data_IF_646965977887
#
_entry.id   IF_646965977887
#
_cell.length_a   1.000
_cell.length_b   1.000
_cell.length_c   1.000
_cell.angle_alpha   90.00
_cell.angle_beta   90.00
_cell.angle_gamma   90.00
#
_symmetry.space_group_name_H-M   'P 1'
#
loop_
_entity.id
_entity.type
_entity.pdbx_description
1 polymer ?
#
# COMPACT_ATOMS: atom_id res chain seq x y z
N UNK A 1 -5.13 -3.32 -2.62
CA UNK A 1 -4.61 -2.24 -1.79
C UNK A 1 -5.78 -1.96 -0.86
N UNK A 2 -5.92 -1.99 0.06
CA UNK A 2 -6.77 -0.95 1.81
C UNK A 2 -5.73 -0.31 1.77
N UNK A 3 -6.75 0.82 1.29
CA UNK A 3 -6.15 1.91 1.95
C UNK A 3 -6.96 2.32 3.04
N UNK A 4 -5.81 1.47 4.17
CA UNK A 4 -6.58 1.32 5.71
C UNK A 4 -6.26 3.10 6.01
N UNK A 5 -7.88 3.06 6.56
CA UNK A 5 -8.19 4.87 6.98
C UNK A 5 -7.90 4.72 8.47
N UNK A 6 -7.12 5.39 8.76
CA UNK A 6 -6.89 5.84 10.39
C UNK A 6 -7.82 7.12 10.61
N UNK A 7 -9.28 6.61 10.65
CA UNK A 7 -10.57 7.16 11.09
C UNK A 7 -11.39 6.59 12.13
N UNK A 8 -11.92 7.57 12.85
CA UNK A 8 -12.96 7.18 13.62
C UNK A 8 -14.76 7.73 12.87
N UNK A 9 -15.43 6.67 12.80
CA UNK A 9 -16.30 6.82 12.23
C UNK A 9 -17.44 6.66 13.32
N UNK A 10 -18.70 8.06 13.06
CA UNK A 10 -19.69 8.20 14.25
C UNK A 10 -20.82 8.43 13.28
N UNK A 11 -22.06 7.56 13.25
CA UNK A 11 -23.09 7.66 12.24
C UNK A 11 -24.34 8.08 13.25
N UNK A 12 -24.48 9.08 12.44
CA UNK A 12 -25.50 10.30 12.89
C UNK A 12 -26.63 10.26 12.15
N UNK A 13 -27.61 9.73 12.97
CA UNK A 13 -28.85 8.92 11.89
C UNK A 13 -28.24 8.51 10.87
N UNK A 14 -28.38 9.20 9.47
CA UNK A 14 -28.34 8.74 8.53
C UNK A 14 -27.15 8.95 7.70
N UNK A 15 -26.77 10.10 8.39
CA UNK A 15 -25.43 10.96 8.52
C UNK A 15 -24.07 9.88 8.80
N UNK A 16 -22.77 10.36 8.19
CA UNK A 16 -21.69 10.02 8.71
C UNK A 16 -20.63 11.30 9.26
N UNK A 17 -20.33 10.89 10.46
CA UNK A 17 -19.12 12.08 10.95
C UNK A 17 -17.67 11.21 10.66
N UNK A 18 -16.68 11.77 10.28
CA UNK A 18 -15.53 11.32 10.56
C UNK A 18 -14.86 11.98 11.08
N UNK A 19 -13.25 11.41 11.71
CA UNK A 19 -12.41 12.00 12.60
C UNK A 19 -10.91 11.54 11.83
N UNK A 20 -10.44 11.76 11.50
CA UNK A 20 -9.04 11.61 10.81
C UNK A 20 -7.88 12.29 11.19
N UNK A 21 -6.42 11.49 10.96
CA UNK A 21 -5.67 12.06 11.96
C UNK A 21 -4.84 13.37 11.73
N UNK A 22 -5.08 13.52 10.07
CA UNK A 22 -4.67 14.77 9.87
C UNK A 22 -5.93 15.62 9.61
N UNK A 23 -6.93 15.46 10.15
CA UNK A 23 -8.05 16.30 9.30
C UNK A 23 -9.09 16.17 8.57
N UNK A 24 -10.18 17.28 8.47
CA UNK A 24 -10.79 17.08 7.16
C UNK A 24 -10.71 17.18 6.00
N UNK A 25 -9.56 17.11 5.66
CA UNK A 25 -8.96 17.31 4.03
C UNK A 25 -8.85 15.54 4.28
N UNK A 26 -7.71 15.22 5.41
CA UNK A 26 -7.56 13.79 4.66
C UNK A 26 -8.91 12.94 4.67
N UNK A 27 -10.08 12.70 5.66
CA UNK A 27 -11.11 12.49 5.08
C UNK A 27 -12.04 12.94 3.79
N UNK A 28 -11.27 13.38 3.52
CA UNK A 28 -12.28 14.20 2.04
C UNK A 28 -11.41 13.12 0.77
N UNK A 29 -9.87 13.46 0.84
CA UNK A 29 -9.02 12.68 0.69
C UNK A 29 -9.94 10.53 0.28
N UNK A 30 -9.68 10.45 2.07
CA UNK A 30 -10.35 9.24 1.96
C UNK A 30 -11.86 8.65 1.14
N UNK A 31 -12.58 9.72 1.43
CA UNK A 31 -13.52 9.48 0.22
C UNK A 31 -13.45 9.50 -1.04
N UNK A 32 -12.69 10.63 -1.70
CA UNK A 32 -12.14 10.49 -3.04
C UNK A 32 -11.42 8.72 -3.62
N UNK A 33 -10.76 8.94 -2.65
CA UNK A 33 -10.35 6.96 -3.13
C UNK A 33 -11.01 5.95 -3.00
N UNK A 34 -12.08 5.97 -1.99
CA UNK A 34 -13.00 4.99 -1.89
C UNK A 34 -14.14 5.47 -2.89
N UNK A 35 -14.28 6.57 -3.38
CA UNK A 35 -15.40 6.51 -4.86
C UNK A 35 -14.51 6.37 -5.96
N UNK A 36 -13.35 6.48 -5.69
CA UNK A 36 -12.19 6.16 -7.38
C UNK A 36 -13.09 4.74 -7.51
N UNK A 37 -12.53 3.93 -6.13
CA UNK A 37 -12.47 2.46 -6.47
C UNK A 37 -14.04 2.03 -6.62
N UNK A 38 -14.74 2.73 -6.66
CA UNK A 38 -16.43 2.33 -6.51
C UNK A 38 -16.68 2.73 -8.02
N UNK A 39 -16.45 3.73 -8.96
CA UNK A 39 -16.64 4.50 -9.79
C UNK A 39 -15.78 3.99 -10.81
N UNK A 40 -14.32 3.90 -10.82
CA UNK A 40 -13.69 2.81 -12.08
C UNK A 40 -13.61 1.84 -11.95
N UNK A 41 -14.21 0.95 -13.15
CA UNK A 41 -14.14 -0.01 -13.71
C UNK A 41 -13.45 -0.81 -13.81
N UNK A 42 -13.17 -1.99 -13.26
CA UNK A 42 -12.04 -2.88 -13.19
C UNK A 42 -12.13 -3.43 -15.23
N UNK A 43 -11.09 -3.55 -15.32
CA UNK A 43 -10.72 -4.66 -16.70
C UNK A 43 -11.11 -5.43 -16.81
N UNK A 44 -11.50 -6.34 -17.57
CA UNK A 44 -12.93 -7.29 -18.01
C UNK A 44 -12.02 -8.89 -17.56
N UNK A 45 -10.70 -8.89 -17.13
CA UNK A 45 -9.87 -9.54 -16.16
C UNK A 45 -9.86 -9.33 -14.56
N UNK A 46 -10.78 -8.76 -14.25
CA UNK A 46 -10.79 -8.10 -12.95
C UNK A 46 -9.78 -6.97 -12.16
N UNK A 47 -8.60 -6.52 -13.27
CA UNK A 47 -7.51 -6.07 -12.67
C UNK A 47 -8.07 -4.35 -12.50
N UNK A 48 -8.51 -3.82 -11.75
CA UNK A 48 -8.12 -2.35 -10.98
C UNK A 48 -7.26 -1.40 -11.26
N UNK A 49 -6.20 -1.76 -12.68
CA UNK A 49 -4.93 -1.39 -12.59
C UNK A 49 -5.06 0.38 -12.59
N UNK A 50 -6.09 1.00 -13.40
CA UNK A 50 -6.53 2.37 -13.93
C UNK A 50 -7.06 2.82 -12.56
N UNK A 51 -7.40 2.24 -11.39
CA UNK A 51 -7.97 3.20 -10.30
C UNK A 51 -7.05 2.95 -8.98
N UNK A 52 -6.38 2.19 -9.00
CA UNK A 52 -4.33 2.10 -8.45
C UNK A 52 -3.98 2.96 -8.76
N UNK A 53 -3.85 3.13 -10.34
CA UNK A 53 -2.64 4.14 -10.69
C UNK A 53 -3.37 5.50 -10.31
N UNK A 54 -4.83 5.89 -10.52
CA UNK A 54 -5.16 7.49 -9.78
C UNK A 54 -4.73 7.33 -8.93
N UNK A 55 -5.42 6.39 -7.57
CA UNK A 55 -5.02 6.70 -6.17
C UNK A 55 -3.67 6.72 -6.01
N UNK A 56 -2.56 6.23 -6.83
CA UNK A 56 -1.04 6.22 -6.58
C UNK A 56 -0.47 8.17 -6.92
N UNK A 57 -1.50 8.21 -7.79
CA UNK A 57 -0.97 9.69 -8.62
C UNK A 57 -0.94 11.08 -7.20
N UNK A 58 -2.80 10.32 -6.98
CA UNK A 58 -3.25 11.37 -5.48
C UNK A 58 -2.45 11.43 -4.64
N UNK A 59 -1.76 10.27 -3.57
CA UNK A 59 -0.95 9.95 -2.96
C UNK A 59 0.06 10.44 -3.18
N UNK A 60 1.02 10.74 -4.17
CA UNK A 60 2.36 11.12 -4.61
C UNK A 60 2.50 12.83 -4.86
N UNK A 61 0.93 13.13 -5.26
CA UNK A 61 0.74 14.55 -5.56
C UNK A 61 -0.03 15.23 -4.69
N UNK A 62 -0.42 14.84 -3.35
CA UNK A 62 -1.35 15.48 -2.37
C UNK A 62 -0.32 16.72 -1.24
N UNK A 63 -1.12 17.94 -1.52
CA UNK A 63 -0.23 19.13 -0.45
C UNK A 63 -1.21 18.64 0.86
N UNK A 64 0.00 18.23 1.15
CA UNK A 64 -0.87 17.81 2.48
C UNK A 64 -0.58 19.15 3.57
N UNK A 65 -1.79 20.23 3.92
CA UNK A 65 -1.26 21.12 4.87
C UNK A 65 -2.15 21.62 5.72
N UNK A 66 -2.75 20.12 6.47
CA UNK A 66 -3.51 19.46 7.53
C UNK A 66 -4.98 19.87 6.63
N UNK A 67 -5.81 20.79 7.77
CA UNK A 67 -7.08 20.91 7.59
C UNK A 67 -7.16 21.18 5.79
N UNK A 68 -6.32 21.65 5.22
CA UNK A 68 -6.37 22.82 3.82
C UNK A 68 -6.13 21.47 2.47
N UNK A 69 -5.86 20.05 3.21
CA UNK A 69 -5.25 19.27 2.39
C UNK A 69 -5.89 18.88 1.38
N UNK A 70 -5.33 19.63 0.17
CA UNK A 70 -6.11 18.95 -1.11
C UNK A 70 -5.41 17.74 -2.36
N UNK A 71 -6.16 17.18 -2.39
CA UNK A 71 -5.50 15.89 -3.41
C UNK A 71 -5.92 16.74 -4.85
N UNK A 72 -4.83 16.47 -5.78
CA UNK A 72 -4.63 17.12 -7.34
C UNK A 72 -5.57 16.02 -7.99
N UNK A 73 -7.06 15.69 -7.93
CA UNK A 73 -8.16 14.92 -8.75
C UNK A 73 -8.09 15.34 -10.15
N UNK A 74 -7.84 16.56 -10.37
CA UNK A 74 -7.73 17.13 -12.07
C UNK A 74 -6.70 16.46 -13.08
N UNK A 75 -5.89 16.60 -12.23
CA UNK A 75 -4.67 16.35 -12.76
C UNK A 75 -4.03 14.29 -12.91
N UNK A 76 -4.59 14.21 -11.76
CA UNK A 76 -4.68 12.83 -11.70
C UNK A 76 -5.62 12.07 -12.80
N UNK A 77 -6.75 12.23 -12.81
CA UNK A 77 -7.25 12.00 -13.74
C UNK A 77 -7.11 12.29 -15.24
N UNK A 78 -6.72 13.27 -15.30
CA UNK A 78 -5.99 13.67 -16.77
C UNK A 78 -4.45 12.82 -17.02
N UNK A 79 -3.28 12.56 -15.97
CA UNK A 79 -2.47 11.52 -16.30
C UNK A 79 -3.00 10.02 -16.48
N UNK A 80 -4.08 9.49 -15.85
CA UNK A 80 -5.08 8.28 -15.78
C UNK A 80 -5.70 7.84 -16.57
N UNK A 81 -5.98 8.68 -16.97
CA UNK A 81 -7.68 8.97 -18.16
C UNK A 81 -8.11 8.35 -17.70
N UNK A 82 -8.75 9.02 -16.09
CA UNK A 82 -9.79 8.43 -15.44
C UNK A 82 -11.18 9.58 -16.28
N UNK A 83 -12.25 8.62 -16.93
CA UNK A 83 -13.18 9.42 -17.77
C UNK A 83 -14.38 9.91 -16.95
N UNK A 84 -14.45 9.29 -15.67
CA UNK A 84 -15.54 9.20 -14.79
C UNK A 84 -15.55 10.28 -13.26
N UNK A 85 -14.13 11.16 -13.90
CA UNK A 85 -13.56 11.99 -12.52
C UNK A 85 -14.89 12.98 -11.95
N UNK A 86 -15.97 13.20 -12.47
CA UNK A 86 -16.91 13.99 -12.36
C UNK A 86 -18.03 13.09 -11.21
N UNK A 87 -18.20 11.44 -11.65
CA UNK A 87 -18.94 10.77 -10.66
C UNK A 87 -18.23 10.68 -9.59
N UNK A 88 -16.61 10.23 -9.48
CA UNK A 88 -15.67 10.10 -7.89
C UNK A 88 -16.37 11.40 -7.48
N UNK A 89 -15.78 12.88 -8.00
CA UNK A 89 -16.00 14.02 -6.98
C UNK A 89 -17.19 14.11 -6.89
N UNK A 90 -18.43 13.93 -7.53
CA UNK A 90 -19.92 13.92 -6.64
C UNK A 90 -19.70 12.83 -5.55
N UNK A 91 -19.75 11.62 -6.04
CA UNK A 91 -19.26 10.85 -5.13
C UNK A 91 -19.14 11.16 -3.85
N UNK A 92 -17.70 11.58 -3.40
CA UNK A 92 -17.25 11.88 -2.43
C UNK A 92 -17.86 12.78 -1.81
N UNK A 93 -18.20 13.91 -2.35
CA UNK A 93 -19.46 15.17 -1.72
C UNK A 93 -20.88 14.46 -1.26
N UNK A 94 -21.39 13.36 -1.50
CA UNK A 94 -22.86 12.79 -1.02
C UNK A 94 -22.26 11.79 0.12
N UNK A 95 -23.97 11.20 0.50
CA UNK A 95 -24.45 10.35 1.07
C UNK A 95 -23.66 9.14 0.59
N UNK A 96 -23.31 8.39 -0.62
CA UNK A 96 -22.87 7.79 -1.11
C UNK A 96 -20.99 7.59 -0.68
N UNK A 97 -20.11 8.78 -0.44
CA UNK A 97 -19.25 8.55 -0.08
C UNK A 97 -18.64 8.54 1.09
N UNK A 98 -19.88 8.77 2.07
CA UNK A 98 -19.87 8.32 3.17
C UNK A 98 -20.04 7.18 4.05
N UNK A 99 -20.91 6.60 3.19
CA UNK A 99 -21.37 4.94 2.85
C UNK A 99 -19.95 4.34 3.34
N UNK A 100 -19.35 4.27 1.46
CA UNK A 100 -18.08 3.93 1.02
C UNK A 100 -17.07 4.41 2.41
N UNK A 101 -16.92 5.00 2.82
CA UNK A 101 -16.06 4.86 3.41
C UNK A 101 -16.19 4.65 5.47
N UNK A 102 -17.54 4.42 5.65
CA UNK A 102 -18.17 3.57 6.08
C UNK A 102 -17.36 2.31 6.59
N UNK A 103 -17.68 1.35 5.09
CA UNK A 103 -17.39 0.48 5.10
C UNK A 103 -16.24 0.18 5.08
N UNK A 104 -14.74 0.83 3.85
CA UNK A 104 -14.03 0.59 4.24
C UNK A 104 -13.07 0.71 5.96
N UNK A 105 -13.84 1.85 6.75
CA UNK A 105 -13.72 1.92 8.32
C UNK A 105 -14.17 0.90 8.89
N UNK A 106 -14.91 0.33 9.13
CA UNK A 106 -15.67 -1.23 9.31
C UNK A 106 -14.55 -2.39 8.83
N UNK A 107 -13.67 -2.46 7.89
CA UNK A 107 -12.63 -3.50 7.59
C UNK A 107 -11.78 -2.99 8.34
N UNK A 108 -11.50 -1.75 8.27
CA UNK A 108 -10.10 -1.83 9.21
C UNK A 108 -10.52 -2.04 10.81
N UNK A 109 -11.61 -1.80 11.30
CA UNK A 109 -11.84 -2.28 12.66
C UNK A 109 -11.88 -3.28 12.96
N UNK A 110 -12.33 -4.30 11.75
CA UNK A 110 -12.55 -5.82 12.12
C UNK A 110 -10.92 -6.44 11.93
N UNK A 111 -9.97 -6.03 11.06
CA UNK A 111 -8.87 -6.51 11.54
C UNK A 111 -8.12 -6.00 12.85
N UNK A 112 -8.47 -4.60 13.38
CA UNK A 112 -7.55 -4.32 14.82
C UNK A 112 -8.35 -2.91 14.98
N UNK A 113 -8.85 -2.82 15.80
CA UNK A 113 -9.64 -1.63 16.89
C UNK A 113 -8.73 -1.34 18.29
N UNK A 114 -8.21 -0.03 17.96
CA UNK A 114 -7.91 0.51 16.84
C UNK A 114 -6.24 0.28 16.71
N UNK A 115 -6.70 -0.15 14.60
CA UNK A 115 -5.60 0.24 14.08
C UNK A 115 -3.84 0.44 15.01
N UNK A 116 -3.02 0.30 15.19
CA UNK A 116 -1.39 0.79 15.53
C UNK A 116 -1.09 1.37 14.65
N UNK A 117 -0.51 1.17 13.57
CA UNK A 117 -0.16 2.02 12.89
C UNK A 117 -0.65 2.21 11.13
N UNK A 118 -0.19 2.63 10.13
CA UNK A 118 0.29 3.14 8.98
C UNK A 118 1.68 2.95 8.05
N UNK A 119 1.59 2.59 6.85
CA UNK A 119 1.03 1.60 6.90
C UNK A 119 0.74 0.23 6.80
N UNK A 120 -0.33 -0.43 6.91
CA UNK A 120 -0.29 -1.97 7.37
C UNK A 120 -0.94 -2.78 5.94
N UNK A 121 0.06 -3.81 5.65
CA UNK A 121 -0.16 -4.68 4.57
C UNK A 121 -0.66 -6.11 5.43
N UNK A 122 -1.50 -6.54 4.75
CA UNK A 122 -2.26 -7.96 5.21
C UNK A 122 -2.49 -9.14 3.78
N UNK A 123 -2.06 -9.96 4.35
CA UNK A 123 -2.56 -11.35 3.18
C UNK A 123 -3.09 -12.19 3.85
N UNK A 124 -4.10 -12.63 3.12
CA UNK A 124 -5.33 -13.33 2.96
C UNK A 124 -6.47 -13.18 4.46
N UNK A 125 -6.43 -11.78 4.16
CA UNK A 125 -6.61 -10.76 5.62
C UNK A 125 -6.55 -11.16 7.12
N UNK A 126 -5.14 -11.86 7.59
CA UNK A 126 -4.77 -11.93 8.32
C UNK A 126 -3.66 -10.67 8.61
N UNK A 127 -4.23 -10.06 9.67
CA UNK A 127 -2.57 -9.44 10.21
C UNK A 127 -1.67 -10.19 11.08
N UNK A 128 -0.74 -10.01 10.51
CA UNK A 128 0.43 -10.56 11.13
C UNK A 128 1.70 -9.44 11.16
N UNK A 129 2.44 -9.41 12.91
CA UNK A 129 3.16 -7.74 12.09
C UNK A 129 3.98 -8.49 12.03
N UNK A 130 4.81 -9.16 11.99
CA UNK A 130 6.16 -9.70 11.56
C UNK A 130 6.03 -9.71 9.86
N UNK A 131 5.21 -10.12 9.29
CA UNK A 131 4.92 -10.29 8.18
C UNK A 131 4.69 -8.50 7.50
N UNK A 132 3.79 -7.86 8.29
CA UNK A 132 3.25 -6.51 7.80
C UNK A 132 4.46 -5.73 8.01
N UNK A 133 5.42 -5.84 8.51
CA UNK A 133 6.85 -5.26 8.79
C UNK A 133 7.76 -5.78 7.56
N UNK A 134 7.95 -7.22 7.19
CA UNK A 134 8.54 -8.06 6.21
C UNK A 134 8.07 -6.82 4.93
N UNK A 135 6.81 -7.24 4.48
CA UNK A 135 6.03 -6.52 3.43
C UNK A 135 6.48 -4.90 3.26
N UNK A 136 6.63 -4.47 4.47
CA UNK A 136 6.82 -2.72 3.87
C UNK A 136 8.12 -2.49 3.48
N UNK A 137 9.29 -3.76 3.74
CA UNK A 137 10.39 -3.31 3.21
C UNK A 137 10.28 -4.18 1.90
N UNK A 138 9.91 -4.96 1.76
CA UNK A 138 10.00 -5.80 0.34
C UNK A 138 8.48 -6.94 -0.07
N UNK A 139 7.80 -6.15 -0.74
CA UNK A 139 6.01 -6.34 -0.43
C UNK A 139 6.48 -7.81 -1.45
N UNK A 140 7.62 -7.63 -2.70
CA UNK A 140 7.24 -8.71 -3.46
C UNK A 140 8.07 -9.93 -2.84
N UNK A 141 9.00 -10.04 -2.22
CA UNK A 141 9.58 -11.10 -1.53
C UNK A 141 8.00 -11.71 -0.55
N UNK A 142 7.44 -10.84 -0.19
CA UNK A 142 6.45 -11.17 1.16
C UNK A 142 5.71 -11.38 0.21
N UNK A 143 4.73 -10.82 -0.34
CA UNK A 143 4.05 -11.75 -1.49
C UNK A 143 3.92 -13.39 -2.08
N UNK A 144 4.94 -13.10 -2.48
CA UNK A 144 5.85 -14.54 -3.00
C UNK A 144 5.59 -16.15 -2.10
N UNK A 145 5.95 -15.47 -0.73
CA UNK A 145 5.58 -16.50 0.30
C UNK A 145 3.59 -17.01 0.09
N UNK A 146 3.18 -15.95 -0.10
CA UNK A 146 1.88 -16.21 -0.22
C UNK A 146 1.02 -16.82 -1.65
N UNK A 147 1.69 -16.98 -2.31
CA UNK A 147 1.54 -17.82 -3.58
C UNK A 147 1.88 -18.81 -4.11
N UNK A 148 1.09 -19.63 -4.29
CA UNK A 148 1.36 -21.42 -4.20
C UNK A 148 1.95 -21.32 -5.96
N UNK A 149 2.66 -22.67 -5.76
CA UNK A 149 3.10 -22.69 -6.79
C UNK A 149 2.72 -24.44 -7.94
N UNK A 150 1.53 -24.29 -7.71
CA UNK A 150 0.37 -24.51 -8.44
C UNK A 150 0.58 -25.01 -9.89
N UNK A 151 0.92 -23.46 -10.43
CA UNK A 151 0.67 -22.94 -11.74
C UNK A 151 2.47 -22.02 -12.07
N UNK A 152 3.31 -22.73 -11.17
CA UNK A 152 4.03 -21.73 -11.31
C UNK A 152 4.47 -20.65 -11.05
N UNK A 153 5.03 -20.10 -10.02
CA UNK A 153 5.36 -18.52 -9.34
C UNK A 153 6.09 -17.89 -10.48
N UNK A 154 5.57 -16.22 -10.55
CA UNK A 154 5.55 -15.53 -11.23
C UNK A 154 7.30 -15.25 -11.37
N UNK A 155 8.03 -14.67 -12.17
CA UNK A 155 9.45 -14.26 -12.43
C UNK A 155 10.03 -13.56 -11.39
N UNK A 156 9.32 -12.40 -10.75
CA UNK A 156 9.57 -11.90 -9.90
C UNK A 156 9.44 -12.22 -8.52
N UNK A 157 8.86 -13.69 -8.38
CA UNK A 157 9.16 -14.74 -6.71
C UNK A 157 10.69 -15.40 -7.04
N UNK A 158 11.25 -15.42 -8.03
CA UNK A 158 12.61 -16.21 -8.31
C UNK A 158 13.89 -15.02 -8.25
N UNK A 159 13.65 -13.81 -8.00
CA UNK A 159 14.56 -13.10 -7.80
C UNK A 159 14.64 -12.66 -6.46
N UNK A 160 13.51 -12.68 -5.84
CA UNK A 160 14.24 -12.06 -4.44
C UNK A 160 14.58 -12.95 -3.45
N UNK A 161 15.41 -14.00 -3.47
CA UNK A 161 15.91 -15.23 -2.94
C UNK A 161 16.96 -15.29 -3.30
N UNK A 162 18.13 -14.25 -4.33
CA UNK A 162 19.31 -14.73 -4.63
C UNK A 162 20.29 -13.15 -3.56
N UNK A 163 19.67 -12.43 -3.13
CA UNK A 163 20.65 -11.32 -2.32
C UNK A 163 21.25 -11.85 -0.77
N UNK A 164 20.31 -12.61 -0.70
CA UNK A 164 20.46 -13.26 1.45
C UNK A 164 21.58 -14.42 1.21
N UNK A 165 23.02 -14.52 0.21
CA UNK A 165 23.25 -15.51 0.73
C UNK A 165 25.21 -14.30 0.72
N UNK A 166 25.44 -14.75 2.07
CA UNK A 166 26.52 -14.12 3.05
C UNK A 166 27.69 -14.43 2.31
N UNK A 167 28.44 -13.40 1.87
CA UNK A 167 29.83 -13.61 0.81
C UNK A 167 30.60 -14.21 2.06
N UNK A 168 30.99 -15.36 1.62
CA UNK A 168 32.35 -16.24 2.43
C UNK A 168 33.08 -15.39 2.80
N UNK A 169 33.62 -15.23 4.31
CA UNK A 169 34.51 -14.51 4.47
C UNK A 169 35.95 -14.81 4.01
N UNK A 170 36.47 -14.65 3.29
CA UNK A 170 37.55 -15.53 2.47
C UNK A 170 38.71 -15.39 3.75
N UNK A 171 39.27 -16.00 4.45
CA UNK A 171 40.16 -16.43 5.62
C UNK A 171 41.55 -16.33 4.39
N UNK A 172 42.62 -15.62 4.33
CA UNK A 172 43.64 -15.18 3.45
C UNK A 172 44.47 -15.75 4.16
N UNK A 173 44.87 -17.21 4.50
CA UNK A 173 46.07 -17.59 5.09
C UNK A 173 47.40 -17.60 4.24
N UNK A 174 48.42 -16.89 5.12
CA UNK A 174 49.28 -16.69 4.46
C UNK A 174 50.39 -17.20 4.79
N UNK A 175 50.90 -18.75 3.97
CA UNK A 175 51.99 -19.30 4.32
C UNK A 175 53.36 -18.84 3.99
N UNK A 176 54.14 -19.02 5.38
CA UNK A 176 55.15 -18.51 5.54
C UNK A 176 56.26 -19.18 5.05
N UNK A 177 56.75 -19.41 3.51
CA UNK A 177 57.88 -20.46 3.36
C UNK A 177 59.33 -19.43 3.95
N UNK A 178 59.76 -20.44 4.85
CA UNK A 178 61.31 -19.96 5.38
C UNK A 178 62.26 -20.97 4.03
N UNK A 179 63.06 -20.15 2.89
CA UNK A 179 64.26 -20.99 3.23
C UNK A 179 65.38 -20.50 3.70
N UNK A 180 65.90 -21.47 4.24
CA UNK A 180 67.00 -21.59 4.99
C UNK A 180 68.33 -21.80 4.15
N UNK A 181 69.51 -20.77 4.27
CA UNK A 181 71.24 -21.48 4.89
C UNK A 181 71.41 -21.49 3.40
N UNK A 182 72.47 -21.35 2.70
CA UNK A 182 73.81 -20.80 3.79
C UNK A 182 74.87 -20.30 2.81
N UNK A 183 75.77 -18.90 3.11
CA UNK A 183 76.68 -18.51 3.64
C UNK A 183 78.28 -19.28 1.91
N UNK A 184 78.47 -18.45 1.18
CA UNK A 184 79.14 -17.75 1.25
C UNK A 184 80.02 -15.82 0.49
#
# INVERSE_FOLDING_TARGET
VFISFFLQTVKDGTDYKFTCHHGPGECNGNKIHACALAKIAPTPDGQNKVALDFINCLLGNVKNTGENTQFPVETCSQSEKVLVKADIENCAKSHEGGQLLDIYGQKTKNLQDPLKSVPTVVFNDKLDATVNSEAQKDFIASLCKYIGDAHGKPAECLKSGAENQAKPLGIALFTLALALSRMF
#
